data_IF_704832312422
#
_entry.id   IF_704832312422
#
_cell.length_a   1.000
_cell.length_b   1.000
_cell.length_c   1.000
_cell.angle_alpha   90.00
_cell.angle_beta   90.00
_cell.angle_gamma   90.00
#
_symmetry.space_group_name_H-M   'P 1'
#
loop_
_entity.id
_entity.type
_entity.pdbx_description
1 polymer ?
#
# COMPACT_ATOMS: atom_id res chain seq x y z
N UNK A 1 0.29 -10.11 -9.82
CA UNK A 1 1.32 -9.41 -9.24
C UNK A 1 2.70 -9.72 -9.97
N UNK A 2 2.96 -10.69 -9.22
CA UNK A 2 4.79 -10.40 -9.39
C UNK A 2 5.43 -9.84 -10.84
N UNK A 3 4.68 -10.68 -12.07
CA UNK A 3 4.82 -10.06 -13.36
C UNK A 3 5.24 -8.62 -13.32
N UNK A 4 3.97 -7.62 -13.07
CA UNK A 4 4.12 -6.05 -12.84
C UNK A 4 4.88 -5.84 -11.90
N UNK A 5 5.27 -6.48 -10.81
CA UNK A 5 6.43 -5.99 -9.91
C UNK A 5 7.74 -5.94 -10.47
N UNK A 6 8.57 -7.33 -10.99
CA UNK A 6 9.58 -7.33 -12.24
C UNK A 6 9.69 -6.58 -13.40
N UNK A 7 8.60 -6.17 -13.83
CA UNK A 7 8.50 -4.83 -14.84
C UNK A 7 8.75 -3.31 -14.37
N UNK A 8 8.15 -3.34 -12.88
CA UNK A 8 8.19 -1.83 -12.68
C UNK A 8 9.42 -1.72 -11.92
N UNK A 9 10.18 -2.84 -11.06
CA UNK A 9 11.43 -2.20 -10.72
C UNK A 9 12.35 -2.42 -11.78
N UNK A 10 12.24 -3.43 -12.91
CA UNK A 10 13.55 -3.41 -13.84
C UNK A 10 13.72 -1.69 -14.56
N UNK A 11 12.57 -0.96 -14.57
CA UNK A 11 12.27 0.46 -15.08
C UNK A 11 12.70 1.17 -14.17
N UNK A 12 13.45 1.22 -13.02
CA UNK A 12 13.76 2.16 -11.92
C UNK A 12 12.87 2.31 -10.95
N UNK A 13 11.33 1.98 -10.75
CA UNK A 13 10.16 2.49 -10.13
C UNK A 13 10.06 1.97 -8.79
N UNK A 14 9.64 2.46 -7.94
CA UNK A 14 9.04 2.38 -6.27
C UNK A 14 7.89 1.56 -6.67
N UNK A 15 7.38 0.65 -5.62
CA UNK A 15 6.25 -0.36 -5.80
C UNK A 15 5.75 0.06 -4.43
N UNK A 16 4.24 -0.04 -4.67
CA UNK A 16 3.31 -0.26 -3.19
C UNK A 16 2.05 -0.91 -3.39
N UNK A 17 2.34 -2.13 -2.85
CA UNK A 17 0.79 -2.85 -2.78
C UNK A 17 0.07 -3.05 -1.79
N UNK A 18 -1.19 -2.61 -1.67
CA UNK A 18 -1.75 -2.47 -0.82
C UNK A 18 -3.61 -2.73 -1.62
N UNK A 19 -4.97 -2.69 -0.68
CA UNK A 19 -6.11 -3.28 -1.18
C UNK A 19 -6.88 -1.96 -0.33
N UNK A 20 -8.08 -1.34 -1.07
CA UNK A 20 -8.79 -0.38 -0.76
C UNK A 20 -9.86 -0.69 0.51
N UNK A 21 -9.77 -1.92 0.85
CA UNK A 21 -11.06 -2.40 1.76
C UNK A 21 -10.68 -4.53 1.61
N UNK A 22 -11.06 -5.36 3.02
CA UNK A 22 -11.02 -6.62 3.01
C UNK A 22 -12.25 -7.02 2.14
N UNK A 23 -12.25 -8.16 2.09
CA UNK A 23 -13.36 -9.28 1.57
C UNK A 23 -13.20 -10.53 1.59
N UNK A 24 -12.41 -10.44 0.67
CA UNK A 24 -11.80 -11.89 0.89
C UNK A 24 -11.09 -12.73 1.80
N UNK A 25 -10.50 -12.23 2.96
CA UNK A 25 -9.96 -12.64 3.64
C UNK A 25 -11.40 -13.18 4.97
N UNK A 26 -12.07 -12.97 4.41
CA UNK A 26 -13.50 -13.56 5.44
C UNK A 26 -14.14 -13.63 4.32
N UNK A 27 -15.00 -15.09 3.73
CA UNK A 27 -16.29 -15.74 2.68
C UNK A 27 -17.03 -16.35 3.85
N UNK A 28 -17.24 -16.22 5.07
CA UNK A 28 -17.87 -16.97 6.14
C UNK A 28 -18.02 -18.24 5.60
N UNK A 29 -19.45 -18.67 5.77
CA UNK A 29 -18.48 -20.96 5.74
C UNK A 29 -19.82 -20.97 4.50
N UNK A 30 -19.99 -21.82 4.02
CA UNK A 30 -20.91 -22.28 3.17
C UNK A 30 -22.44 -22.28 3.29
N UNK A 31 -22.49 -22.79 4.44
CA UNK A 31 -24.04 -22.39 5.05
C UNK A 31 -24.72 -20.73 5.26
N UNK A 32 -23.39 -19.96 5.09
CA UNK A 32 -23.63 -18.97 5.75
C UNK A 32 -22.43 -17.93 5.09
N UNK A 33 -22.82 -17.44 3.47
CA UNK A 33 -21.64 -17.12 2.89
C UNK A 33 -21.44 -15.15 3.40
N UNK A 34 -20.32 -14.72 3.44
CA UNK A 34 -20.14 -13.66 3.76
C UNK A 34 -20.20 -12.52 2.36
N UNK A 35 -20.78 -12.03 1.89
CA UNK A 35 -21.11 -11.31 0.45
C UNK A 35 -20.52 -9.97 0.38
N UNK A 36 -20.33 -9.62 1.76
CA UNK A 36 -20.11 -7.76 2.20
C UNK A 36 -18.31 -7.72 2.45
N UNK A 37 -17.96 -5.90 2.79
CA UNK A 37 -16.60 -6.01 2.87
C UNK A 37 -16.44 -6.40 3.67
N UNK A 38 -14.85 -6.45 4.72
CA UNK A 38 -14.47 -6.72 5.96
C UNK A 38 -13.92 -5.26 6.66
N UNK A 39 -13.76 -5.11 7.66
CA UNK A 39 -13.40 -4.11 8.52
C UNK A 39 -12.29 -4.07 8.73
N UNK A 40 -11.27 -5.78 7.94
CA UNK A 40 -10.04 -5.45 8.40
C UNK A 40 -8.75 -4.52 8.02
N UNK A 41 -7.65 -4.35 8.66
CA UNK A 41 -6.71 -4.30 8.21
C UNK A 41 -6.26 -3.98 6.80
N UNK A 42 -5.67 -3.58 5.92
CA UNK A 42 -5.42 -3.87 4.25
C UNK A 42 -3.85 -3.83 4.50
N UNK A 43 -3.25 -4.96 3.92
CA UNK A 43 -1.65 -4.75 3.80
C UNK A 43 -0.74 -3.30 3.07
N UNK A 44 0.04 -2.76 3.61
CA UNK A 44 0.69 -2.46 2.73
C UNK A 44 2.07 -2.51 2.14
N UNK A 45 2.73 -2.95 1.24
CA UNK A 45 4.06 -3.21 1.21
C UNK A 45 4.65 -2.43 0.09
N UNK A 46 5.87 -1.70 -0.17
CA UNK A 46 6.56 -1.28 -0.09
C UNK A 46 8.01 -1.85 -0.68
N UNK A 47 8.40 -1.54 -2.09
CA UNK A 47 9.49 -2.41 -2.17
C UNK A 47 10.17 -0.86 -3.30
N UNK A 48 11.36 -0.86 -2.95
CA UNK A 48 12.28 0.62 -3.99
C UNK A 48 13.35 -0.42 -5.20
N UNK A 49 13.29 0.51 -6.44
CA UNK A 49 14.14 -0.37 -7.76
C UNK A 49 15.09 -2.18 -7.61
N UNK A 50 15.80 -1.95 -6.32
CA UNK A 50 16.01 -3.10 -6.19
C UNK A 50 15.94 -4.27 -5.33
N UNK A 51 14.26 -3.93 -4.95
CA UNK A 51 13.84 -5.29 -4.21
C UNK A 51 14.16 -5.22 -2.74
N UNK A 52 14.23 -4.38 -2.25
CA UNK A 52 14.86 -4.04 -0.79
C UNK A 52 13.43 -3.14 -0.32
N UNK A 53 13.69 -3.13 1.18
CA UNK A 53 12.41 -1.96 1.33
C UNK A 53 13.31 -0.06 1.38
N UNK A 54 14.56 -0.28 0.74
CA UNK A 54 15.23 0.89 -0.02
C UNK A 54 15.85 1.71 2.35
N UNK A 55 15.87 0.89 3.08
CA UNK A 55 15.96 1.79 4.52
C UNK A 55 15.08 2.06 5.06
N UNK A 56 13.10 1.90 4.74
CA UNK A 56 12.54 2.12 4.65
C UNK A 56 11.82 1.28 5.99
N UNK A 57 11.07 1.80 7.03
CA UNK A 57 10.05 0.93 7.24
C UNK A 57 9.00 1.61 7.43
N UNK A 58 7.13 0.60 7.64
CA UNK A 58 6.06 1.16 7.90
C UNK A 58 5.88 1.84 8.84
N UNK A 59 5.42 2.50 9.02
CA UNK A 59 4.57 3.63 10.29
C UNK A 59 3.13 2.63 10.79
N UNK A 60 3.42 2.88 11.73
CA UNK A 60 1.98 1.76 12.37
C UNK A 60 1.07 3.01 12.92
N UNK A 61 -0.23 2.22 12.25
CA UNK A 61 -1.56 3.15 12.93
C UNK A 61 -1.64 4.03 10.96
N UNK A 62 -1.28 3.63 9.93
CA UNK A 62 -1.49 4.24 8.70
C UNK A 62 -2.42 4.30 8.34
N UNK A 63 -3.38 4.72 7.55
CA UNK A 63 -4.76 5.03 6.65
C UNK A 63 -4.73 5.05 5.23
N UNK A 64 -5.81 4.77 4.25
CA UNK A 64 -5.53 5.12 2.79
C UNK A 64 -5.28 6.46 2.40
N UNK A 65 -5.45 7.53 3.54
CA UNK A 65 -5.34 8.77 3.20
C UNK A 65 -3.61 9.20 2.58
N UNK A 66 -2.76 8.32 3.18
CA UNK A 66 -1.65 8.19 3.99
C UNK A 66 -0.99 8.05 2.27
N UNK A 67 -0.99 7.25 1.74
CA UNK A 67 -0.50 6.01 0.25
C UNK A 67 -0.32 7.52 -0.82
N UNK A 68 -1.13 8.77 -0.72
CA UNK A 68 -0.46 9.36 -1.56
C UNK A 68 0.75 9.91 -1.37
N UNK A 69 0.55 10.86 0.09
CA UNK A 69 1.97 11.73 0.84
C UNK A 69 3.25 10.54 0.54
N UNK A 70 3.22 9.29 0.36
CA UNK A 70 4.15 8.69 0.60
C UNK A 70 4.90 8.26 -0.73
N UNK A 71 3.72 8.22 -1.77
CA UNK A 71 4.50 8.17 -2.69
C UNK A 71 5.03 9.72 -3.37
N UNK A 72 4.21 10.20 -3.24
CA UNK A 72 5.00 12.27 -3.24
C UNK A 72 6.39 12.25 -2.48
N UNK A 73 6.64 11.51 -1.61
CA UNK A 73 8.11 11.85 -0.91
C UNK A 73 8.91 11.21 -1.90
N UNK A 74 8.76 9.48 -2.16
CA UNK A 74 9.36 8.36 -2.75
C UNK A 74 9.95 9.17 -4.75
N UNK A 75 8.68 10.11 -4.91
CA UNK A 75 9.02 10.71 -6.40
C UNK A 75 9.47 12.13 -6.10
N UNK A 76 10.08 12.64 -4.98
CA UNK A 76 10.74 13.93 -4.88
C UNK A 76 9.87 15.41 -4.73
N UNK A 77 8.36 14.96 -4.84
CA UNK A 77 7.60 15.83 -5.21
C UNK A 77 6.77 16.28 -3.42
N UNK A 78 6.52 18.00 -3.61
CA UNK A 78 6.36 18.10 -2.10
C UNK A 78 4.93 18.14 -2.28
N UNK A 79 4.40 17.30 -1.02
CA UNK A 79 2.93 17.40 0.12
C UNK A 79 2.01 18.70 -0.47
N UNK A 80 1.32 18.59 -0.95
CA UNK A 80 0.23 20.05 -0.89
C UNK A 80 -0.55 19.76 0.26
N UNK A 81 -0.57 21.39 0.90
CA UNK A 81 -1.50 21.39 1.54
C UNK A 81 -2.65 21.07 2.07
N UNK A 82 -3.26 20.38 1.16
CA UNK A 82 -4.76 20.16 1.32
C UNK A 82 -4.90 18.57 1.16
N UNK A 83 -4.03 17.77 1.19
CA UNK A 83 -3.21 16.66 1.85
C UNK A 83 -3.08 16.61 3.19
N UNK A 84 -4.37 16.14 4.02
CA UNK A 84 -4.31 15.89 5.45
C UNK A 84 -3.44 14.80 5.63
N UNK A 85 -3.49 13.40 4.89
CA UNK A 85 -2.63 12.56 5.28
C UNK A 85 -1.26 12.37 5.80
N UNK A 86 -0.04 11.90 5.94
CA UNK A 86 0.91 11.92 6.27
C UNK A 86 1.72 10.69 5.85
N UNK A 87 3.45 11.10 5.52
CA UNK A 87 3.99 9.81 4.55
C UNK A 87 3.96 8.62 5.57
N UNK A 88 4.02 7.70 5.59
CA UNK A 88 4.04 6.09 6.10
C UNK A 88 5.85 5.43 5.82
N UNK A 89 6.48 6.17 4.78
CA UNK A 89 7.57 5.55 4.79
C UNK A 89 8.64 6.64 6.01
N UNK A 90 9.34 5.89 6.90
CA UNK A 90 10.16 6.24 7.85
C UNK A 90 11.72 5.57 7.33
#
# INVERSE_FOLDING_TARGET
LGRLVAAVRAAGGHVLVTADHGNADDMGTPENPHTAHTTNPVPLIYLDPDGTAGGHTIREGGALADLAPALLALVGVEKPAAMTGENMLE
#
